data_IF_491560442393
#
_entry.id   IF_491560442393
#
_cell.length_a   1.000
_cell.length_b   1.000
_cell.length_c   1.000
_cell.angle_alpha   90.00
_cell.angle_beta   90.00
_cell.angle_gamma   90.00
#
_symmetry.space_group_name_H-M   'P 1'
#
loop_
_entity.id
_entity.type
_entity.pdbx_description
1 polymer ?
#
# COMPACT_ATOMS: atom_id res chain seq x y z
N UNK A 1 -16.79 -0.43 23.47
CA UNK A 1 -19.00 -0.59 23.54
C UNK A 1 -19.38 0.53 22.08
N UNK A 2 -20.21 -0.30 21.52
CA UNK A 2 -21.23 0.63 20.42
C UNK A 2 -22.33 1.36 21.13
N UNK A 3 -21.77 2.83 21.04
CA UNK A 3 -22.48 3.48 21.63
C UNK A 3 -24.08 3.85 20.55
N UNK A 4 -25.08 4.02 19.85
CA UNK A 4 -25.95 4.44 19.37
C UNK A 4 -26.99 6.11 19.96
N UNK A 5 -26.61 7.06 18.91
CA UNK A 5 -27.51 8.03 19.62
C UNK A 5 -28.54 8.54 18.73
N UNK A 6 -29.69 8.36 19.06
CA UNK A 6 -30.64 9.03 18.28
C UNK A 6 -30.89 10.39 18.08
N UNK A 7 -31.01 11.30 16.89
CA UNK A 7 -31.06 12.76 17.01
C UNK A 7 -32.21 13.25 15.91
N UNK A 8 -33.05 14.12 16.35
CA UNK A 8 -34.10 14.59 15.43
C UNK A 8 -33.69 15.69 14.78
N UNK A 9 -33.79 15.71 13.50
CA UNK A 9 -33.42 17.05 12.64
C UNK A 9 -34.37 18.31 12.52
N UNK A 10 -33.96 19.19 11.97
CA UNK A 10 -35.54 20.19 12.78
C UNK A 10 -36.48 20.02 11.47
N UNK A 11 -36.55 19.52 10.70
CA UNK A 11 -37.81 18.72 9.96
C UNK A 11 -38.07 17.62 10.09
N UNK A 12 -38.17 16.98 11.80
CA UNK A 12 -38.40 16.20 12.21
C UNK A 12 -38.06 14.85 11.29
N UNK A 13 -37.02 14.52 10.72
CA UNK A 13 -36.30 13.50 10.46
C UNK A 13 -35.86 12.53 12.10
N UNK A 14 -35.54 11.73 11.80
CA UNK A 14 -34.86 10.79 12.68
C UNK A 14 -33.53 10.35 12.42
N UNK A 15 -32.40 10.45 12.88
CA UNK A 15 -31.31 10.36 12.14
C UNK A 15 -30.15 9.45 13.73
N UNK A 16 -29.53 8.51 13.15
CA UNK A 16 -29.13 7.33 14.06
C UNK A 16 -27.50 7.81 14.10
N UNK A 17 -26.86 8.11 15.19
CA UNK A 17 -25.17 8.29 15.33
C UNK A 17 -24.79 7.21 16.16
N UNK A 18 -24.01 6.30 15.43
CA UNK A 18 -23.51 5.40 16.13
C UNK A 18 -22.04 5.53 16.03
N UNK A 19 -21.42 5.13 17.60
CA UNK A 19 -19.89 6.17 17.85
C UNK A 19 -19.36 4.33 18.54
N UNK A 20 -18.34 3.77 17.91
CA UNK A 20 -17.52 2.54 18.86
C UNK A 20 -16.35 2.96 19.00
N UNK A 21 -16.20 2.69 20.35
CA UNK A 21 -14.67 2.83 20.98
C UNK A 21 -14.04 1.73 21.77
N UNK A 22 -12.70 1.51 21.70
CA UNK A 22 -12.91 0.45 21.86
C UNK A 22 -11.09 0.73 22.24
N UNK A 23 -10.06 0.03 23.58
CA UNK A 23 -9.01 0.53 24.39
C UNK A 23 -8.16 0.29 22.96
N UNK A 24 -7.31 1.01 22.73
CA UNK A 24 -5.84 0.79 22.14
C UNK A 24 -5.99 1.14 19.97
N UNK A 25 -7.85 1.44 20.26
CA UNK A 25 -8.15 1.07 18.34
C UNK A 25 -8.92 2.79 18.20
N UNK A 26 -8.60 3.14 16.90
CA UNK A 26 -9.44 4.35 16.81
C UNK A 26 -10.47 4.60 16.90
N UNK A 27 -11.86 5.86 17.11
CA UNK A 27 -13.01 5.31 17.35
C UNK A 27 -13.70 6.18 15.59
N UNK A 28 -14.63 4.94 15.49
CA UNK A 28 -15.27 4.61 14.61
C UNK A 28 -16.42 5.60 14.89
N UNK A 29 -17.26 6.38 13.55
CA UNK A 29 -18.58 6.97 13.95
C UNK A 29 -19.09 7.11 12.38
N UNK A 30 -20.85 6.79 12.80
CA UNK A 30 -21.14 6.87 11.43
C UNK A 30 -22.52 7.29 11.35
N UNK A 31 -23.28 7.93 10.73
CA UNK A 31 -24.82 8.58 11.15
C UNK A 31 -25.95 8.17 9.66
N UNK A 32 -26.77 7.30 10.33
CA UNK A 32 -27.76 6.43 9.15
C UNK A 32 -29.46 6.88 10.04
N UNK A 33 -30.03 7.11 8.73
CA UNK A 33 -32.12 7.44 8.88
C UNK A 33 -32.05 6.40 9.53
N UNK A 34 -31.63 5.09 9.63
CA UNK A 34 -32.51 4.22 10.07
C UNK A 34 -31.81 3.48 10.79
N UNK A 35 -32.84 3.03 12.13
CA UNK A 35 -32.45 2.47 13.26
C UNK A 35 -31.57 0.61 13.08
N UNK A 36 -31.89 0.15 12.06
CA UNK A 36 -31.65 -1.23 11.98
C UNK A 36 -30.05 -0.96 11.11
N UNK A 37 -30.30 -0.39 10.08
CA UNK A 37 -29.14 -0.09 9.58
C UNK A 37 -27.80 0.31 10.58
N UNK A 38 -27.97 1.19 11.71
CA UNK A 38 -27.24 1.66 12.75
C UNK A 38 -26.94 0.42 13.05
N UNK A 39 -27.98 -0.35 13.87
CA UNK A 39 -27.52 -1.75 14.59
C UNK A 39 -26.70 -2.45 13.77
N UNK A 40 -26.81 -2.88 12.62
CA UNK A 40 -26.10 -3.59 11.37
C UNK A 40 -24.55 -3.39 11.55
N UNK A 41 -24.80 -2.19 11.07
CA UNK A 41 -23.54 -1.78 10.96
C UNK A 41 -22.71 -1.54 12.31
N UNK A 42 -23.31 -1.26 13.07
CA UNK A 42 -22.35 -1.36 14.79
C UNK A 42 -21.95 -2.53 14.99
N UNK A 43 -22.72 -3.88 14.56
CA UNK A 43 -22.58 -5.18 14.60
C UNK A 43 -20.96 -5.28 13.70
N UNK A 44 -21.48 -5.51 12.57
CA UNK A 44 -20.01 -5.34 11.07
C UNK A 44 -19.04 -4.92 11.87
N UNK A 45 -19.35 -3.74 11.64
CA UNK A 45 -17.84 -2.96 12.39
C UNK A 45 -16.71 -2.87 13.73
N UNK A 46 -17.70 -2.87 14.82
CA UNK A 46 -17.28 -4.12 15.65
C UNK A 46 -16.46 -5.15 15.47
N UNK A 47 -16.92 -6.09 14.77
CA UNK A 47 -16.04 -7.40 14.19
C UNK A 47 -15.23 -6.71 13.44
N UNK A 48 -15.42 -6.31 12.77
CA UNK A 48 -13.79 -6.05 11.90
C UNK A 48 -13.03 -4.74 12.41
N UNK A 49 -13.55 -4.06 13.60
CA UNK A 49 -12.14 -3.29 14.13
C UNK A 49 -11.74 -4.50 15.44
N UNK A 50 -12.15 -5.65 15.62
CA UNK A 50 -12.04 -6.57 16.55
C UNK A 50 -10.84 -7.35 16.06
N UNK A 51 -10.89 -7.60 14.40
CA UNK A 51 -10.50 -8.38 13.76
C UNK A 51 -9.44 -7.39 13.23
N UNK A 52 -8.92 -6.34 13.55
CA UNK A 52 -8.24 -5.65 12.94
C UNK A 52 -8.34 -5.35 11.63
N UNK A 53 -9.52 -5.47 10.76
CA UNK A 53 -9.63 -5.05 9.41
C UNK A 53 -10.66 -4.09 9.49
N UNK A 54 -10.88 -2.81 10.14
CA UNK A 54 -11.05 -1.97 10.15
C UNK A 54 -10.56 -0.47 9.77
N UNK A 55 -10.73 -0.37 8.35
CA UNK A 55 -9.91 0.86 7.83
C UNK A 55 -10.89 1.67 7.66
N UNK A 56 -10.76 3.26 8.19
CA UNK A 56 -11.67 4.65 7.52
C UNK A 56 -11.54 4.81 6.70
N UNK A 57 -11.09 4.30 5.25
CA UNK A 57 -11.44 4.53 3.36
C UNK A 57 -12.27 4.35 3.46
N UNK A 58 -13.42 4.69 3.29
CA UNK A 58 -14.38 4.34 2.16
C UNK A 58 -14.15 4.55 0.83
N UNK A 59 -12.98 5.01 0.72
CA UNK A 59 -12.16 5.47 -0.54
C UNK A 59 -11.08 4.78 -0.95
N UNK A 60 -10.61 3.75 -0.33
CA UNK A 60 -10.15 2.51 -0.36
C UNK A 60 -11.26 1.27 -0.91
N UNK A 61 -12.49 1.33 -1.22
CA UNK A 61 -12.99 0.43 -1.56
C UNK A 61 -13.86 0.33 -3.02
N UNK A 62 -13.61 2.09 -3.24
CA UNK A 62 -13.79 2.97 -4.49
C UNK A 62 -12.65 2.50 -5.50
N UNK A 63 -11.53 2.41 -5.39
CA UNK A 63 -10.20 2.07 -6.20
C UNK A 63 -9.50 0.95 -6.38
N UNK A 64 -9.55 0.53 -7.35
CA UNK A 64 -8.89 -0.93 -8.03
C UNK A 64 -6.89 -0.22 -7.34
N UNK A 65 -6.54 -1.32 -7.73
CA UNK A 65 -4.76 -1.04 -7.61
C UNK A 65 -4.24 -0.71 -9.06
N UNK A 66 -5.33 -1.35 -10.21
CA UNK A 66 -5.33 -0.78 -11.54
C UNK A 66 -5.29 1.36 -11.33
N UNK A 67 -6.00 1.45 -10.65
CA UNK A 67 -6.56 3.07 -10.99
C UNK A 67 -5.34 3.86 -10.17
N UNK A 68 -5.09 2.99 -9.14
CA UNK A 68 -3.64 3.35 -8.19
C UNK A 68 -2.37 4.21 -8.97
N UNK A 69 -1.89 2.55 -9.57
CA UNK A 69 -1.09 2.33 -10.80
C UNK A 69 -0.95 3.88 -12.15
N UNK A 70 -2.63 3.37 -12.78
CA UNK A 70 -1.95 4.51 -13.80
C UNK A 70 -2.23 6.13 -12.79
N UNK A 71 -2.87 6.05 -11.24
CA UNK A 71 -3.32 7.50 -11.62
C UNK A 71 -1.64 7.79 -11.56
N UNK A 72 -0.27 7.02 -10.40
CA UNK A 72 0.91 6.96 -10.19
C UNK A 72 1.42 7.46 -11.24
N UNK A 73 1.47 6.74 -12.62
CA UNK A 73 2.20 6.84 -13.44
C UNK A 73 1.92 8.26 -14.33
N UNK A 74 0.80 8.70 -14.17
CA UNK A 74 0.46 10.17 -15.05
C UNK A 74 1.10 11.31 -14.31
N UNK A 75 0.99 11.12 -13.00
CA UNK A 75 0.74 12.83 -11.81
C UNK A 75 1.53 12.66 -11.15
N UNK A 76 2.38 11.37 -10.77
CA UNK A 76 3.73 11.14 -9.74
C UNK A 76 4.91 11.19 -10.34
N UNK A 77 4.54 9.88 -11.67
CA UNK A 77 6.15 9.37 -12.17
C UNK A 77 7.18 10.67 -13.07
N UNK A 78 6.27 11.21 -13.90
CA UNK A 78 6.58 12.69 -14.81
C UNK A 78 8.14 13.28 -13.99
N UNK A 79 8.02 13.77 -12.62
CA UNK A 79 8.62 14.31 -11.38
C UNK A 79 9.72 13.47 -11.48
N UNK A 80 10.43 12.27 -11.84
CA UNK A 80 11.28 11.48 -11.11
C UNK A 80 11.79 10.93 -12.93
N UNK A 81 12.32 11.54 -13.39
CA UNK A 81 12.50 11.45 -14.93
C UNK A 81 13.83 10.44 -14.60
N UNK A 82 14.64 10.41 -13.76
CA UNK A 82 15.77 9.05 -13.85
C UNK A 82 15.21 7.72 -13.67
N UNK A 83 14.62 7.18 -12.89
CA UNK A 83 13.75 6.28 -13.07
C UNK A 83 12.54 6.37 -13.38
N UNK A 84 11.40 7.23 -14.36
CA UNK A 84 10.93 6.94 -14.50
C UNK A 84 10.55 5.38 -15.75
N UNK A 85 11.30 4.94 -16.43
CA UNK A 85 11.12 3.98 -17.12
C UNK A 85 11.06 2.88 -16.60
N UNK A 86 12.03 2.62 -15.33
CA UNK A 86 11.73 1.14 -14.66
C UNK A 86 10.85 0.99 -13.90
N UNK A 87 10.21 2.29 -13.10
CA UNK A 87 9.20 2.25 -11.97
C UNK A 87 7.82 1.88 -13.01
N UNK A 88 7.52 3.12 -14.00
CA UNK A 88 6.74 2.22 -14.86
C UNK A 88 6.36 0.80 -15.15
N UNK A 89 7.66 0.20 -15.86
CA UNK A 89 7.36 -1.08 -16.16
C UNK A 89 7.21 -2.23 -14.70
N UNK A 90 8.07 -1.67 -13.34
CA UNK A 90 7.51 -2.52 -11.93
C UNK A 90 6.19 -2.39 -12.05
N UNK A 91 5.35 -1.23 -11.51
CA UNK A 91 4.59 -0.52 -11.99
C UNK A 91 3.47 -1.26 -12.47
N UNK A 92 3.48 -1.27 -14.29
CA UNK A 92 2.54 -2.21 -14.54
C UNK A 92 2.55 -3.37 -14.44
N UNK A 93 3.47 -3.86 -14.19
CA UNK A 93 3.72 -5.69 -13.67
C UNK A 93 2.70 -5.94 -12.79
N UNK A 94 2.47 -5.14 -11.65
CA UNK A 94 1.86 -5.20 -10.29
C UNK A 94 0.16 -5.15 -11.20
N UNK A 95 0.16 -4.52 -12.02
CA UNK A 95 -1.49 -3.74 -12.47
C UNK A 95 -1.94 -5.13 -13.45
N UNK A 96 -1.25 -5.82 -13.92
CA UNK A 96 -1.46 -7.03 -14.79
C UNK A 96 -1.59 -8.56 -12.96
N UNK A 97 -0.99 -8.37 -12.53
CA UNK A 97 -1.00 -9.40 -11.64
C UNK A 97 -2.25 -9.38 -10.90
N UNK A 98 -2.52 -8.07 -10.42
CA UNK A 98 -3.91 -7.62 -9.33
C UNK A 98 -4.12 -7.05 -8.98
N UNK A 99 -3.94 -5.66 -10.38
CA UNK A 99 -4.37 -4.70 -11.16
C UNK A 99 -6.22 -4.66 -10.75
N UNK A 100 -6.78 -5.48 -10.98
CA UNK A 100 -8.37 -6.22 -10.51
C UNK A 100 -8.89 -5.62 -9.11
N UNK A 101 -7.70 -5.85 -8.12
CA UNK A 101 -7.79 -5.71 -6.82
C UNK A 101 -8.40 -4.70 -6.17
N UNK A 102 -9.37 -4.34 -5.05
CA UNK A 102 -9.71 -3.30 -4.52
C UNK A 102 -8.63 -2.86 -3.33
N UNK A 103 -8.15 -1.55 -3.10
CA UNK A 103 -7.46 -1.37 -2.44
C UNK A 103 -7.81 -1.77 -1.03
N UNK A 104 -9.11 -1.99 -1.01
CA UNK A 104 -9.17 -2.38 0.72
C UNK A 104 -9.20 -4.19 0.63
N UNK A 105 -8.68 -4.68 -0.04
CA UNK A 105 -9.24 -6.19 -0.37
C UNK A 105 -7.25 -6.19 -0.81
N UNK A 106 -6.33 -4.94 -0.78
CA UNK A 106 -5.09 -5.48 -0.77
C UNK A 106 -4.56 -5.86 0.49
N UNK A 107 -4.21 -6.93 0.58
CA UNK A 107 -3.52 -7.61 1.84
C UNK A 107 -1.89 -8.15 1.44
N UNK A 108 -1.38 -8.19 2.66
CA UNK A 108 0.38 -8.09 2.69
C UNK A 108 0.68 -9.72 2.21
N UNK A 109 -0.62 -10.47 2.57
CA UNK A 109 -0.28 -12.29 1.83
C UNK A 109 -0.13 -12.46 0.22
N UNK A 110 -1.50 -11.36 -0.25
CA UNK A 110 -1.90 -11.51 -1.62
C UNK A 110 -0.22 -11.07 -2.08
N UNK A 111 0.54 -9.77 -1.52
CA UNK A 111 1.38 -9.17 -2.20
C UNK A 111 3.05 -10.14 -2.46
N UNK A 112 2.83 -10.48 -0.96
CA UNK A 112 4.03 -11.92 -0.85
C UNK A 112 3.62 -12.97 -1.64
N UNK A 113 2.42 -13.42 -1.70
CA UNK A 113 2.23 -14.64 -3.11
C UNK A 113 2.75 -14.36 -4.50
N UNK A 114 2.38 -12.93 -5.25
CA UNK A 114 2.95 -12.66 -6.31
C UNK A 114 4.39 -12.28 -6.74
N UNK A 115 5.06 -11.81 -5.13
CA UNK A 115 6.61 -11.72 -5.34
C UNK A 115 7.15 -13.01 -5.28
N UNK A 116 6.57 -13.91 -4.47
CA UNK A 116 7.39 -15.24 -5.27
C UNK A 116 6.81 -15.79 -6.24
N UNK A 117 6.13 -15.81 -7.03
CA UNK A 117 5.71 -15.74 -8.28
C UNK A 117 6.62 -15.17 -9.13
N UNK A 118 7.26 -13.81 -8.84
CA UNK A 118 8.09 -12.75 -9.19
C UNK A 118 9.29 -13.49 -9.72
N UNK A 119 9.79 -13.93 -8.38
CA UNK A 119 11.15 -14.87 -7.54
C UNK A 119 11.37 -16.10 -8.52
N UNK A 120 10.42 -16.77 -9.39
CA UNK A 120 10.34 -18.12 -9.86
C UNK A 120 10.45 -17.76 -11.06
N UNK A 121 9.76 -16.65 -11.82
CA UNK A 121 10.48 -16.29 -13.08
C UNK A 121 11.33 -16.14 -13.99
N UNK A 122 11.72 -16.87 -15.15
CA UNK A 122 12.83 -17.26 -15.00
C UNK A 122 12.78 -15.99 -16.66
N UNK A 123 13.94 -15.57 -16.50
CA UNK A 123 14.62 -14.14 -17.56
C UNK A 123 14.81 -14.98 -18.91
N UNK A 124 14.97 -13.94 -19.86
CA UNK A 124 15.44 -14.40 -20.94
C UNK A 124 16.69 -14.75 -20.71
N UNK A 125 18.04 -15.02 -20.01
CA UNK A 125 19.16 -15.06 -19.63
C UNK A 125 19.27 -16.62 -18.62
N UNK A 126 17.94 -17.13 -18.87
CA UNK A 126 18.02 -18.95 -18.10
C UNK A 126 17.96 -18.98 -16.66
N UNK A 127 18.17 -17.55 -16.03
CA UNK A 127 18.30 -17.23 -15.03
C UNK A 127 17.22 -16.64 -14.12
N UNK A 128 16.76 -17.06 -12.96
CA UNK A 128 15.50 -16.59 -12.32
C UNK A 128 15.74 -15.08 -11.61
N UNK A 129 14.95 -14.35 -11.73
CA UNK A 129 14.91 -13.06 -10.92
C UNK A 129 15.76 -12.75 -9.81
N UNK A 130 17.16 -11.87 -10.10
CA UNK A 130 17.53 -11.96 -8.53
C UNK A 130 16.67 -11.23 -7.38
N UNK A 131 16.48 -11.38 -6.32
CA UNK A 131 16.55 -11.32 -4.84
C UNK A 131 16.14 -9.35 -5.07
N UNK A 132 17.28 -8.83 -5.48
CA UNK A 132 17.53 -6.69 -5.83
C UNK A 132 16.76 -6.55 -6.72
N UNK A 133 16.12 -7.16 -7.66
CA UNK A 133 15.21 -6.94 -8.90
C UNK A 133 13.69 -7.21 -8.12
N UNK A 134 13.63 -8.28 -7.57
CA UNK A 134 12.23 -8.42 -7.16
C UNK A 134 11.71 -7.53 -5.51
N UNK A 135 12.97 -7.25 -4.88
CA UNK A 135 13.27 -5.95 -3.67
C UNK A 135 13.20 -4.53 -4.40
N UNK A 136 13.36 -4.05 -6.02
CA UNK A 136 13.25 -3.10 -6.72
C UNK A 136 11.38 -2.97 -7.08
N UNK A 137 10.87 -3.85 -7.35
CA UNK A 137 9.34 -4.21 -7.97
C UNK A 137 8.11 -3.82 -6.27
N UNK A 138 8.78 -4.61 -5.38
CA UNK A 138 8.00 -4.37 -3.91
C UNK A 138 8.25 -3.08 -3.30
N UNK A 139 9.73 -2.52 -3.69
CA UNK A 139 9.90 -0.55 -3.24
C UNK A 139 9.06 0.16 -4.49
N UNK A 140 9.46 -0.17 -5.41
CA UNK A 140 8.16 0.92 -6.20
C UNK A 140 6.76 0.75 -6.28
N UNK A 141 6.29 -0.39 -5.43
CA UNK A 141 4.89 -0.52 -4.93
C UNK A 141 4.34 0.32 -3.76
N UNK A 142 5.66 -0.51 -2.68
CA UNK A 142 5.29 0.51 -1.29
C UNK A 142 5.42 1.92 -1.36
N UNK A 143 6.07 2.71 -2.45
CA UNK A 143 6.30 4.10 -2.27
C UNK A 143 5.25 4.65 -3.43
N UNK A 144 4.35 4.10 -4.20
CA UNK A 144 2.80 4.02 -4.41
C UNK A 144 1.60 3.84 -3.74
N UNK A 145 1.47 3.29 -2.84
CA UNK A 145 0.97 2.83 -1.84
C UNK A 145 0.80 3.92 -0.79
N UNK A 146 2.19 4.36 -0.31
CA UNK A 146 2.89 5.13 0.61
C UNK A 146 1.69 7.15 -0.43
N UNK A 147 1.95 7.03 -1.06
CA UNK A 147 1.23 8.24 -1.89
C UNK A 147 0.14 8.57 -1.45
N UNK A 148 -0.51 7.35 -1.90
CA UNK A 148 -1.99 6.98 -1.65
C UNK A 148 -2.54 6.85 -0.70
N UNK A 149 -1.66 6.97 0.56
CA UNK A 149 -1.77 6.76 1.99
C UNK A 149 -1.99 7.98 1.97
N UNK A 150 -0.89 8.81 2.23
CA UNK A 150 -0.94 10.01 2.49
C UNK A 150 -1.43 11.94 1.46
N UNK A 151 -1.24 11.42 0.19
CA UNK A 151 -1.88 12.43 -0.70
C UNK A 151 -3.11 12.24 -1.22
N UNK A 152 -3.64 10.90 -1.42
CA UNK A 152 -4.60 11.25 -1.68
C UNK A 152 -5.72 10.54 -0.88
N UNK A 153 -5.46 9.83 0.32
CA UNK A 153 -5.87 9.21 1.28
C UNK A 153 -6.59 8.81 1.11
N UNK A 154 -6.27 7.89 0.07
CA UNK A 154 -7.55 6.37 -0.65
C UNK A 154 -7.34 5.41 0.45
N UNK A 155 -5.86 5.40 1.17
CA UNK A 155 -6.20 4.02 2.03
C UNK A 155 -5.87 4.43 3.57
N UNK A 156 -6.16 4.28 4.59
CA UNK A 156 -6.02 4.68 5.98
C UNK A 156 -4.56 3.59 6.31
N UNK A 157 -3.92 2.73 5.62
CA UNK A 157 -2.36 2.46 6.11
C UNK A 157 -1.84 1.70 5.30
N UNK A 158 -0.22 1.75 4.77
CA UNK A 158 0.15 0.98 4.08
C UNK A 158 0.35 -0.68 4.31
N UNK A 159 -0.06 -1.55 3.59
CA UNK A 159 0.06 -2.83 3.96
C UNK A 159 1.53 -3.58 3.87
N UNK A 160 2.31 -2.78 3.71
CA UNK A 160 3.85 -3.32 2.81
C UNK A 160 4.85 -3.16 4.09
N UNK A 161 4.29 -2.36 4.95
CA UNK A 161 5.49 -1.77 6.50
C UNK A 161 5.35 -2.77 6.64
N UNK A 162 5.00 -3.46 7.10
CA UNK A 162 5.38 -5.10 8.05
C UNK A 162 5.88 -6.10 7.18
N UNK A 163 5.86 -5.80 5.75
CA UNK A 163 6.28 -6.85 5.10
C UNK A 163 8.34 -6.51 4.83
N UNK A 164 8.32 -7.96 5.27
CA UNK A 164 10.03 -8.34 4.79
C UNK A 164 11.10 -8.29 4.04
N UNK A 165 12.35 -7.16 4.00
CA UNK A 165 12.59 -7.34 2.43
C UNK A 165 13.23 -8.82 2.09
N UNK A 166 13.32 -9.10 0.76
CA UNK A 166 14.44 -10.18 0.75
C UNK A 166 15.87 -10.33 1.40
N UNK A 167 16.67 -10.82 1.75
CA UNK A 167 17.73 -11.08 1.89
C UNK A 167 19.03 -10.83 0.65
N UNK A 168 18.99 -9.41 0.29
CA UNK A 168 19.92 -9.01 -0.89
C UNK A 168 21.92 -9.72 -0.80
N UNK A 169 22.32 -10.25 -1.73
CA UNK A 169 23.66 -10.57 -1.59
C UNK A 169 24.26 -9.46 -1.24
N UNK A 170 25.24 -9.12 -0.52
CA UNK A 170 26.30 -7.91 -0.10
C UNK A 170 27.19 -7.45 -1.47
N UNK A 171 26.27 -6.70 -1.72
CA UNK A 171 27.58 -5.91 -2.99
C UNK A 171 29.03 -5.73 -3.01
N UNK A 172 29.41 -6.28 -3.71
CA UNK A 172 30.93 -6.71 -3.69
C UNK A 172 31.55 -5.40 -3.11
N UNK A 173 31.75 -5.23 -1.63
CA UNK A 173 32.40 -3.64 -1.89
C UNK A 173 33.97 -3.82 -2.36
N UNK A 174 33.85 -3.25 -3.45
CA UNK A 174 35.26 -3.52 -4.23
C UNK A 174 36.10 -2.32 -3.20
N UNK A 175 36.76 -2.51 -2.32
CA UNK A 175 37.91 -1.83 -1.28
C UNK A 175 37.83 -0.35 -2.38
N UNK A 176 37.90 0.85 -2.12
CA UNK A 176 38.04 2.06 -2.57
C UNK A 176 40.09 2.19 -2.89
N UNK A 177 40.37 2.38 -4.36
CA UNK A 177 41.90 2.08 -3.70
C UNK A 177 42.26 3.49 -3.13
N UNK A 178 42.90 3.07 -2.33
CA UNK A 178 43.13 4.19 -1.10
C UNK A 178 44.17 5.35 -2.01
N UNK A 179 43.70 6.16 -2.51
CA UNK A 179 43.86 7.59 -2.98
C UNK A 179 45.65 7.65 -2.95
N UNK A 180 46.14 7.25 -1.99
CA UNK A 180 47.88 7.57 -2.10
C UNK A 180 48.22 6.90 -2.71
N UNK A 181 48.14 6.06 -3.75
CA UNK A 181 48.42 5.24 -4.79
C UNK A 181 48.30 5.70 -6.27
N UNK A 182 47.77 7.22 -6.58
CA UNK A 182 47.86 7.23 -8.07
C UNK A 182 48.43 8.56 -8.01
N UNK A 183 49.36 9.13 -7.35
CA UNK A 183 50.12 10.54 -7.50
C UNK A 183 51.40 10.04 -7.84
N UNK A 184 51.82 8.82 -7.93
CA UNK A 184 52.91 8.00 -8.49
C UNK A 184 53.46 7.55 -10.04
N UNK A 185 52.42 8.58 -10.88
CA UNK A 185 53.12 7.69 -12.23
C UNK A 185 52.35 9.45 -13.22
N UNK A 186 53.02 10.70 -12.64
CA UNK A 186 52.47 11.72 -14.03
C UNK A 186 53.20 12.78 -13.81
N UNK A 187 54.87 12.50 -12.89
CA UNK A 187 56.12 13.36 -12.87
C UNK A 187 57.42 11.81 -13.08
N UNK A 188 57.29 11.95 -14.49
CA UNK A 188 58.67 11.32 -15.16
C UNK A 188 58.47 11.55 -16.73
#
# INVERSE_FOLDING_TARGET
MAQIRERVRKNGGKSFLVRIRMKGKLEATASFDRLTDAKFWARSTETKIREGRYTKSAAAQKHTLSDLVDRYIMDVLPHKSKIQKEYASQLKWWGEQIGNVLLSDLTPSLILEQRDLLSEKVTNRKTKISNARVNRYVAALSTTITTAVKEWEWMGDNPLRKVSKLKESRGKHLPFPSIHKVVRRIYT
#
